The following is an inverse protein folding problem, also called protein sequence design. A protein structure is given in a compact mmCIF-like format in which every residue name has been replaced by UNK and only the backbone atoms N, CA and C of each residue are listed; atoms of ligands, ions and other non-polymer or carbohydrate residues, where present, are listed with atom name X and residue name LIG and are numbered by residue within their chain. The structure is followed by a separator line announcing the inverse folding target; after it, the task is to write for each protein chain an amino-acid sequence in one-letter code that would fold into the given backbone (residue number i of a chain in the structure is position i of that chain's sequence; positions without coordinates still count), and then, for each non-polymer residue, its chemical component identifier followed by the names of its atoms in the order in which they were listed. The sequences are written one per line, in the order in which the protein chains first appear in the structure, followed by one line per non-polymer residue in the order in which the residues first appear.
data_IF_974458223748
#
_entry.id   IF_974458223748
#
_cell.length_a   1.000
_cell.length_b   1.000
_cell.length_c   1.000
_cell.angle_alpha   90.00
_cell.angle_beta   90.00
_cell.angle_gamma   90.00
#
_symmetry.space_group_name_H-M   'P 1'
#
loop_
_entity.id
_entity.type
_entity.pdbx_description
1 polymer ?
#
# COMPACT_ATOMS: atom_id res chain seq x y z
N UNK A 1 -33.80 14.33 19.43
CA UNK A 1 -33.60 16.10 19.09
C UNK A 1 -32.02 16.47 19.65
N UNK A 2 -31.06 16.76 18.41
CA UNK A 2 -29.89 16.96 19.04
C UNK A 2 -29.87 17.97 19.80
N UNK A 3 -28.60 17.83 20.87
CA UNK A 3 -28.19 19.23 21.30
C UNK A 3 -27.55 19.92 21.12
N UNK A 4 -26.98 20.66 21.41
CA UNK A 4 -25.80 21.63 20.95
C UNK A 4 -24.41 21.06 21.16
N UNK A 5 -23.31 21.67 20.31
CA UNK A 5 -23.25 21.38 19.04
C UNK A 5 -23.79 21.28 18.21
N UNK A 6 -24.14 20.07 17.95
CA UNK A 6 -24.25 19.43 17.12
C UNK A 6 -25.48 19.50 16.15
N UNK A 7 -26.51 20.08 16.62
CA UNK A 7 -27.77 20.32 16.16
C UNK A 7 -27.51 21.70 15.06
N UNK A 8 -26.65 22.63 15.72
CA UNK A 8 -25.82 23.78 14.83
C UNK A 8 -25.13 23.11 13.63
N UNK A 9 -24.19 22.08 13.59
CA UNK A 9 -23.32 21.64 12.59
C UNK A 9 -24.55 20.79 11.60
N UNK A 10 -25.54 20.55 11.98
CA UNK A 10 -26.67 19.39 11.57
C UNK A 10 -27.07 20.59 10.67
N UNK A 11 -28.02 21.24 11.24
CA UNK A 11 -28.32 22.58 10.34
C UNK A 11 -27.50 23.25 9.11
N UNK A 12 -26.86 23.31 9.50
CA UNK A 12 -25.30 24.12 8.40
C UNK A 12 -25.27 22.90 7.13
N UNK A 13 -25.06 21.36 8.04
CA UNK A 13 -25.09 20.77 6.26
C UNK A 13 -26.19 20.95 5.88
N UNK A 14 -27.29 20.44 6.09
CA UNK A 14 -28.29 20.56 5.52
C UNK A 14 -28.32 21.87 4.40
N UNK A 15 -28.40 22.95 5.07
CA UNK A 15 -28.52 23.77 4.21
C UNK A 15 -27.78 23.86 3.38
N UNK A 16 -26.65 23.28 3.41
CA UNK A 16 -25.25 23.84 1.97
C UNK A 16 -25.92 22.37 1.59
N UNK A 17 -26.26 21.26 1.43
CA UNK A 17 -26.97 20.23 0.86
C UNK A 17 -27.76 20.59 0.05
N UNK A 18 -28.76 21.48 0.75
CA UNK A 18 -29.49 22.08 -0.23
C UNK A 18 -29.23 23.41 -1.17
N UNK A 19 -27.85 23.53 -1.31
CA UNK A 19 -27.35 24.54 -1.94
C UNK A 19 -27.83 26.16 -1.56
N UNK A 20 -28.31 25.78 -0.09
CA UNK A 20 -28.63 27.51 0.22
C UNK A 20 -27.94 27.89 0.87
N UNK A 21 -28.08 29.41 1.09
CA UNK A 21 -27.05 30.60 1.92
C UNK A 21 -27.73 30.72 2.79
N UNK A 22 -27.23 31.14 4.23
CA UNK A 22 -27.54 31.72 5.19
C UNK A 22 -29.00 32.63 5.31
N UNK A 23 -28.71 34.06 4.32
CA UNK A 23 -29.85 34.49 3.82
C UNK A 23 -31.46 33.98 2.94
N UNK A 24 -30.87 33.14 2.71
CA UNK A 24 -32.72 32.11 2.08
C UNK A 24 -32.87 31.58 3.12
N UNK A 25 -32.12 31.31 4.36
CA UNK A 25 -33.02 30.77 5.66
C UNK A 25 -33.86 32.17 6.38
N UNK A 26 -33.54 33.60 6.32
CA UNK A 26 -33.43 34.21 6.93
C UNK A 26 -35.30 34.92 6.64
N UNK A 27 -35.92 35.48 7.68
CA UNK A 27 -37.28 35.93 7.69
C UNK A 27 -38.01 36.14 8.79
N UNK A 28 -39.22 35.97 8.83
CA UNK A 28 -39.66 37.06 9.83
C UNK A 28 -39.90 35.66 10.86
N UNK A 29 -39.49 35.99 11.86
CA UNK A 29 -39.01 34.83 13.38
C UNK A 29 -37.48 34.27 13.02
N UNK A 30 -36.73 34.64 12.22
CA UNK A 30 -35.33 34.13 12.24
C UNK A 30 -34.32 35.19 11.57
N UNK A 31 -33.25 36.06 12.30
CA UNK A 31 -32.80 36.64 11.93
C UNK A 31 -31.33 36.24 11.61
N UNK A 32 -30.50 36.98 10.96
CA UNK A 32 -29.29 36.45 10.64
C UNK A 32 -28.65 35.68 11.47
N UNK A 33 -28.66 36.64 12.80
CA UNK A 33 -27.78 36.95 14.08
C UNK A 33 -28.57 35.85 14.74
N UNK A 34 -29.25 35.50 14.70
CA UNK A 34 -29.89 34.07 15.44
C UNK A 34 -29.86 33.00 14.80
N UNK A 35 -29.69 33.12 13.42
CA UNK A 35 -29.47 31.62 12.92
C UNK A 35 -27.69 31.24 12.46
N UNK A 36 -26.96 32.14 12.68
CA UNK A 36 -25.89 32.44 12.55
C UNK A 36 -25.37 31.75 14.37
N UNK A 37 -25.77 32.05 14.85
CA UNK A 37 -25.98 31.81 16.49
C UNK A 37 -26.11 30.04 16.86
N UNK A 38 -27.00 29.50 15.73
CA UNK A 38 -27.62 28.52 15.65
C UNK A 38 -26.80 27.85 15.36
N UNK A 39 -26.45 27.72 14.48
CA UNK A 39 -25.26 27.14 13.19
C UNK A 39 -24.19 26.92 13.96
N UNK A 40 -23.21 28.15 14.51
CA UNK A 40 -22.70 28.14 15.50
C UNK A 40 -22.45 27.00 16.79
N UNK A 41 -23.65 26.70 17.42
CA UNK A 41 -23.80 26.03 18.52
C UNK A 41 -24.10 26.77 19.85
N UNK A 42 -23.86 28.17 19.42
CA UNK A 42 -24.00 29.37 20.31
C UNK A 42 -25.29 29.65 21.41
N UNK A 43 -26.17 28.92 20.46
CA UNK A 43 -27.70 29.13 21.06
C UNK A 43 -28.51 27.85 20.78
N UNK A 44 -29.14 27.39 22.08
CA UNK A 44 -30.06 26.16 21.66
C UNK A 44 -31.15 26.71 20.62
N UNK A 45 -31.65 25.58 19.50
CA UNK A 45 -32.34 25.87 18.92
C UNK A 45 -34.23 25.59 19.69
N UNK A 46 -34.78 26.27 19.46
CA UNK A 46 -36.17 26.57 19.77
C UNK A 46 -36.96 25.55 19.05
N UNK A 47 -38.16 24.99 19.51
CA UNK A 47 -39.26 24.63 19.33
C UNK A 47 -39.77 25.49 17.71
N UNK A 48 -40.28 26.68 18.09
CA UNK A 48 -40.71 27.54 16.87
C UNK A 48 -39.87 27.83 15.85
N UNK A 49 -38.26 27.54 16.41
CA UNK A 49 -36.55 27.80 15.22
C UNK A 49 -36.98 26.48 14.44
N UNK A 50 -36.98 25.06 14.94
CA UNK A 50 -37.30 24.17 14.32
C UNK A 50 -38.33 24.30 13.06
N UNK A 51 -39.44 24.15 14.03
CA UNK A 51 -40.51 24.42 12.60
C UNK A 51 -40.26 25.30 11.48
N UNK A 52 -40.20 26.39 11.84
CA UNK A 52 -39.52 27.53 10.75
C UNK A 52 -38.48 26.97 9.86
N UNK A 53 -37.09 26.34 10.28
CA UNK A 53 -36.48 25.52 9.49
C UNK A 53 -37.14 24.63 8.82
N UNK A 54 -37.83 23.87 9.30
CA UNK A 54 -38.49 22.66 8.28
C UNK A 54 -38.95 22.94 7.39
N UNK A 55 -40.14 24.31 7.94
CA UNK A 55 -40.35 24.47 6.84
C UNK A 55 -39.99 25.26 5.29
N UNK A 56 -38.98 25.90 6.06
CA UNK A 56 -37.90 26.79 4.87
C UNK A 56 -36.82 26.11 3.94
N UNK A 57 -36.33 24.52 4.79
CA UNK A 57 -35.60 23.76 4.13
C UNK A 57 -36.66 22.41 3.30
N UNK A 58 -37.76 22.22 3.66
CA UNK A 58 -38.70 21.74 2.98
C UNK A 58 -38.13 20.04 3.35
N UNK A 59 -37.94 19.98 4.94
CA UNK A 59 -37.21 18.54 5.72
C UNK A 59 -38.57 18.19 6.34
N UNK A 60 -38.26 16.81 7.24
CA UNK A 60 -38.74 16.66 8.46
C UNK A 60 -37.62 16.90 9.24
N UNK A 61 -39.55 16.85 10.53
CA UNK A 61 -38.43 17.20 11.65
C UNK A 61 -37.34 16.55 12.38
N UNK A 62 -37.54 15.40 12.08
CA UNK A 62 -36.18 13.98 12.43
C UNK A 62 -34.97 14.38 11.16
N UNK A 63 -35.19 15.27 10.67
CA UNK A 63 -33.61 15.05 9.83
C UNK A 63 -32.90 16.04 10.92
N UNK A 64 -33.33 16.65 11.13
CA UNK A 64 -32.64 17.31 12.51
C UNK A 64 -32.15 16.24 13.82
N UNK A 65 -32.74 15.39 13.85
CA UNK A 65 -32.10 14.04 14.72
C UNK A 65 -31.54 13.14 14.34
N UNK A 66 -30.88 13.43 13.32
CA UNK A 66 -29.78 12.32 12.91
C UNK A 66 -28.31 13.56 13.23
N UNK A 67 -27.19 12.64 14.11
CA UNK A 67 -26.11 13.64 14.17
C UNK A 67 -25.20 13.77 12.85
N UNK A 68 -24.79 15.01 11.93
CA UNK A 68 -23.91 15.30 11.13
C UNK A 68 -22.95 14.34 10.51
N UNK A 69 -22.28 13.68 11.10
CA UNK A 69 -21.64 12.37 10.97
C UNK A 69 -22.08 10.93 10.93
N UNK A 70 -23.21 11.08 10.95
CA UNK A 70 -23.80 9.73 11.20
C UNK A 70 -23.48 8.58 9.92
N UNK A 71 -24.07 9.33 8.79
CA UNK A 71 -23.44 8.63 7.18
C UNK A 71 -22.20 7.98 7.59
N UNK A 72 -21.09 9.00 7.55
CA UNK A 72 -20.12 8.91 7.47
C UNK A 72 -19.81 7.78 8.61
N UNK A 73 -20.09 7.95 9.62
CA UNK A 73 -19.65 6.74 10.47
C UNK A 73 -20.07 5.48 10.46
N UNK A 74 -21.49 5.55 10.39
CA UNK A 74 -22.37 4.26 9.61
C UNK A 74 -21.43 3.75 8.24
N UNK A 75 -21.51 4.08 7.58
CA UNK A 75 -20.27 3.78 6.60
C UNK A 75 -19.25 3.32 7.24
N UNK A 76 -18.27 3.93 7.80
CA UNK A 76 -16.94 3.81 8.07
C UNK A 76 -17.40 2.48 8.99
N UNK A 77 -18.22 2.08 9.89
CA UNK A 77 -18.27 0.73 10.63
C UNK A 77 -18.78 -0.10 9.40
N UNK A 78 -19.43 -0.09 8.67
CA UNK A 78 -19.91 -1.12 7.87
C UNK A 78 -18.44 -1.57 6.80
N UNK A 79 -17.63 -0.17 6.70
CA UNK A 79 -16.16 -0.62 6.20
C UNK A 79 -15.63 -1.81 6.27
N UNK A 80 -15.55 -2.01 7.75
CA UNK A 80 -14.71 -3.14 8.71
C UNK A 80 -15.46 -4.36 8.80
N UNK A 81 -16.54 -4.82 7.79
CA UNK A 81 -17.13 -5.77 8.31
C UNK A 81 -16.64 -7.19 7.04
N UNK A 82 -15.90 -7.36 6.04
CA UNK A 82 -16.10 -7.83 4.85
C UNK A 82 -15.05 -8.26 3.98
N UNK A 83 -14.18 -8.88 3.87
CA UNK A 83 -13.01 -8.96 2.42
C UNK A 83 -13.49 -9.38 1.42
N UNK A 84 -14.04 -8.81 0.83
CA UNK A 84 -14.87 -9.37 -0.47
C UNK A 84 -14.18 -8.27 -1.46
N UNK A 85 -13.65 -8.94 -2.49
CA UNK A 85 -13.27 -7.55 -4.07
C UNK A 85 -14.27 -7.04 -4.62
N UNK A 86 -15.08 -7.18 -4.92
CA UNK A 86 -16.67 -6.30 -5.06
C UNK A 86 -17.30 -5.54 -4.09
N UNK A 87 -17.00 -6.32 -3.23
CA UNK A 87 -17.17 -4.95 -2.30
C UNK A 87 -16.78 -3.98 -1.46
N UNK A 88 -15.31 -4.34 -1.33
CA UNK A 88 -14.20 -3.33 -1.05
C UNK A 88 -13.84 -2.46 -1.95
N UNK A 89 -14.35 -2.61 -3.47
CA UNK A 89 -14.97 -1.73 -4.63
C UNK A 89 -15.90 -0.73 -4.22
N UNK A 90 -16.83 -1.11 -4.19
CA UNK A 90 -18.26 -0.55 -3.56
C UNK A 90 -17.88 0.37 -2.41
N UNK A 91 -17.38 -0.07 -1.60
CA UNK A 91 -17.22 0.56 -0.28
C UNK A 91 -16.16 1.54 -0.05
N UNK A 92 -15.23 1.23 -1.27
CA UNK A 92 -14.15 2.51 -1.43
C UNK A 92 -14.88 3.62 -2.36
N UNK A 93 -15.97 3.07 -2.84
CA UNK A 93 -16.48 4.39 -3.91
C UNK A 93 -17.67 5.09 -3.17
N UNK A 94 -18.39 4.39 -2.01
CA UNK A 94 -19.02 4.85 -0.97
C UNK A 94 -18.70 5.93 0.11
N UNK A 95 -17.82 5.71 0.47
CA UNK A 95 -16.93 5.94 1.15
C UNK A 95 -15.74 7.49 0.95
N UNK A 96 -15.51 7.08 -0.21
CA UNK A 96 -15.02 8.37 -0.97
C UNK A 96 -16.17 9.60 -1.41
N UNK A 97 -17.19 8.93 -1.63
CA UNK A 97 -18.45 9.80 -2.01
C UNK A 97 -18.77 10.67 -0.97
N UNK A 98 -18.99 9.94 0.19
CA UNK A 98 -19.42 10.82 1.48
C UNK A 98 -18.36 11.39 2.21
N UNK A 99 -17.18 10.94 2.17
CA UNK A 99 -15.83 11.79 2.21
C UNK A 99 -15.94 13.43 1.58
N UNK A 100 -16.10 13.51 0.42
CA UNK A 100 -15.88 14.41 -0.67
C UNK A 100 -17.07 15.24 0.09
N UNK A 101 -18.62 14.93 -0.13
CA UNK A 101 -19.30 15.54 0.72
C UNK A 101 -20.38 16.47 2.07
N UNK A 102 -19.07 15.31 3.22
CA UNK A 102 -18.99 15.66 3.99
C UNK A 102 -18.32 17.38 4.65
N UNK A 103 -19.23 17.97 4.82
CA UNK A 103 -18.48 19.32 5.34
C UNK A 103 -18.31 19.39 6.57
N UNK A 104 -17.44 19.77 7.41
CA UNK A 104 -17.56 20.21 8.92
C UNK A 104 -17.76 18.81 9.87
N UNK A 105 -16.82 17.97 9.51
CA UNK A 105 -16.85 16.44 9.99
C UNK A 105 -15.45 16.59 11.17
N UNK A 106 -16.23 16.26 12.26
CA UNK A 106 -14.69 15.54 13.06
C UNK A 106 -13.51 15.46 12.98
N UNK A 107 -12.57 16.14 12.85
CA UNK A 107 -11.30 15.68 12.64
C UNK A 107 -10.97 14.25 12.87
N UNK A 108 -11.10 13.75 13.73
CA UNK A 108 -10.49 12.27 14.34
C UNK A 108 -11.86 11.51 13.31
N UNK A 109 -12.63 11.36 12.94
CA UNK A 109 -13.96 10.53 12.01
C UNK A 109 -13.48 10.59 10.77
N UNK A 110 -13.07 12.11 10.48
CA UNK A 110 -12.27 11.97 8.96
C UNK A 110 -11.09 11.59 9.02
N UNK A 111 -10.38 11.59 9.92
CA UNK A 111 -8.76 10.48 10.20
C UNK A 111 -9.23 9.07 9.60
N UNK A 112 -9.89 8.69 10.66
CA UNK A 112 -10.12 7.62 10.57
C UNK A 112 -10.77 6.53 9.31
N UNK A 113 -11.91 7.70 8.41
CA UNK A 113 -12.49 7.34 7.26
C UNK A 113 -11.39 7.27 6.18
N UNK A 114 -10.30 8.24 5.70
CA UNK A 114 -9.32 8.30 5.52
C UNK A 114 -8.45 7.18 5.43
N UNK A 115 -7.88 6.52 6.93
CA UNK A 115 -7.92 5.54 7.26
C UNK A 115 -7.72 4.30 6.29
N UNK A 116 -9.39 4.09 6.41
CA UNK A 116 -9.99 2.94 5.89
C UNK A 116 -10.14 3.27 4.62
N UNK A 117 -10.65 4.24 4.03
CA UNK A 117 -10.13 4.78 2.45
C UNK A 117 -8.56 4.65 1.78
N UNK A 118 -7.93 4.95 2.50
CA UNK A 118 -6.02 4.43 1.96
C UNK A 118 -6.09 2.47 1.84
N UNK A 119 -6.79 1.80 2.89
CA UNK A 119 -6.73 0.73 3.16
C UNK A 119 -7.69 -0.08 1.87
N UNK A 120 -8.57 0.60 1.89
CA UNK A 120 -9.35 -0.28 0.40
C UNK A 120 -8.38 -0.10 -0.87
N UNK A 121 -8.23 1.27 -1.37
CA UNK A 121 -7.29 1.16 -2.28
C UNK A 121 -6.08 0.48 -2.23
N UNK A 122 -4.84 0.24 -1.53
CA UNK A 122 -4.22 -0.49 -1.17
C UNK A 122 -4.46 -2.39 -1.53
N UNK A 123 -5.72 -2.25 -0.92
CA UNK A 123 -6.43 -3.89 -1.52
C UNK A 123 -6.49 -4.31 -2.58
N UNK A 124 -7.28 -2.87 -3.16
CA UNK A 124 -7.44 -2.80 -4.71
C UNK A 124 -6.01 -3.00 -5.93
N UNK A 125 -5.37 -2.16 -5.52
CA UNK A 125 -3.95 -2.06 -5.78
C UNK A 125 -3.72 -0.92 -6.62
N UNK A 126 -4.75 -0.02 -6.36
CA UNK A 126 -4.22 1.35 -6.24
C UNK A 126 -3.67 2.39 -6.01
N UNK A 127 -2.35 2.28 -5.93
CA UNK A 127 -1.34 2.60 -5.16
C UNK A 127 -1.42 3.90 -5.33
N UNK A 128 -1.61 5.30 -6.12
CA UNK A 128 -1.72 5.98 -6.64
C UNK A 128 -2.56 6.68 -6.04
N UNK A 129 -3.70 6.51 -5.63
CA UNK A 129 -4.78 6.75 -4.90
C UNK A 129 -4.29 6.81 -3.42
N UNK A 130 -3.66 5.21 -3.20
CA UNK A 130 -3.74 5.30 -1.81
C UNK A 130 -2.90 6.65 -1.27
N UNK A 131 -1.70 6.61 -2.05
CA UNK A 131 -0.66 7.63 -1.57
C UNK A 131 -1.27 9.23 -1.30
N UNK A 132 -1.90 9.54 -2.23
CA UNK A 132 -2.80 10.55 -2.24
C UNK A 132 -3.87 11.12 -0.76
N UNK A 133 -4.67 9.65 -0.58
CA UNK A 133 -5.50 9.81 0.82
C UNK A 133 -4.06 10.06 1.68
N UNK A 134 -3.27 9.12 1.76
CA UNK A 134 -2.27 8.86 3.09
C UNK A 134 -1.42 10.37 2.92
N UNK A 135 -1.40 11.30 1.84
CA UNK A 135 -1.14 12.53 1.90
C UNK A 135 -1.88 13.73 2.87
N UNK A 136 -3.49 13.31 2.64
CA UNK A 136 -3.91 14.00 3.20
C UNK A 136 -4.36 13.71 4.23
N UNK A 137 -4.19 12.27 5.07
CA UNK A 137 -4.32 11.77 6.50
C UNK A 137 -2.95 12.72 7.13
N UNK A 138 -2.20 12.27 6.39
CA UNK A 138 -0.63 13.35 6.84
C UNK A 138 -0.78 14.50 8.08
N UNK A 139 -1.30 15.79 6.78
CA UNK A 139 -1.48 16.84 6.71
C UNK A 139 -2.76 17.12 8.33
N UNK A 140 -3.84 16.35 7.95
CA UNK A 140 -4.87 16.13 8.58
C UNK A 140 -4.25 16.00 10.16
N UNK A 141 -3.42 15.14 10.43
CA UNK A 141 -2.75 15.00 11.88
C UNK A 141 -1.49 15.29 11.97
N UNK A 142 -0.95 16.47 11.25
CA UNK A 142 -0.56 17.36 11.38
C UNK A 142 -1.33 18.19 12.16
N UNK A 143 -2.53 18.70 11.82
CA UNK A 143 -2.91 19.94 12.23
C UNK A 143 -3.70 19.52 13.27
N UNK A 144 -4.25 18.45 13.56
CA UNK A 144 -4.59 17.54 14.90
C UNK A 144 -3.74 18.35 16.39
N UNK A 145 -2.44 17.84 15.78
CA UNK A 145 -1.17 17.75 16.74
C UNK A 145 -1.17 16.64 17.51
N UNK A 146 -1.40 15.51 17.26
CA UNK A 146 -1.59 14.21 17.58
C UNK A 146 -0.26 13.26 17.37
N UNK A 147 0.52 13.44 18.30
CA UNK A 147 1.82 12.66 17.68
C UNK A 147 1.70 11.31 17.37
N UNK A 148 0.34 10.08 17.81
CA UNK A 148 0.84 8.82 17.49
C UNK A 148 0.08 8.99 16.30
N UNK A 149 -1.19 10.00 15.95
CA UNK A 149 -1.30 9.59 14.31
C UNK A 149 -0.54 10.44 13.18
N UNK A 150 0.25 11.23 13.63
CA UNK A 150 1.75 11.69 13.10
C UNK A 150 2.57 9.95 12.91
N UNK A 151 2.89 9.47 13.51
CA UNK A 151 3.71 8.70 13.30
C UNK A 151 2.73 7.86 12.41
N UNK A 152 1.46 7.25 12.46
CA UNK A 152 1.01 5.81 11.76
C UNK A 152 0.79 6.53 10.85
N UNK A 153 0.59 8.07 10.39
CA UNK A 153 -0.08 8.25 8.78
C UNK A 153 1.33 8.55 8.25
N UNK A 154 2.43 8.62 8.72
CA UNK A 154 3.81 8.87 8.23
C UNK A 154 4.29 7.53 7.98
N UNK A 155 4.04 6.09 8.52
CA UNK A 155 4.97 4.88 8.32
C UNK A 155 3.43 4.18 7.47
N UNK A 156 2.50 4.41 7.35
CA UNK A 156 1.70 3.78 6.24
C UNK A 156 2.00 4.60 5.01
N UNK A 157 2.41 5.93 5.04
CA UNK A 157 2.65 6.45 3.54
C UNK A 157 3.88 6.18 2.88
N UNK A 158 5.17 6.09 4.06
CA UNK A 158 6.05 5.70 3.74
C UNK A 158 6.25 4.34 3.40
N UNK A 159 5.24 3.14 3.28
CA UNK A 159 4.97 2.22 2.59
C UNK A 159 4.40 2.08 1.82
N UNK A 160 3.59 3.13 1.31
CA UNK A 160 3.30 3.05 -0.18
C UNK A 160 4.16 3.65 -1.39
N UNK A 161 4.75 4.89 -0.85
CA UNK A 161 5.37 5.50 -1.68
C UNK A 161 6.84 4.63 -2.28
N UNK A 162 7.22 3.91 -1.39
CA UNK A 162 7.77 2.63 -1.64
C UNK A 162 7.74 1.68 -2.54
N UNK A 163 6.42 0.99 -2.43
CA UNK A 163 5.68 0.04 -3.23
C UNK A 163 5.47 1.23 -4.83
N UNK A 164 5.82 2.67 -4.70
CA UNK A 164 5.34 3.37 -5.91
C UNK A 164 7.08 3.38 -6.50
N UNK A 165 7.84 2.87 -5.69
CA UNK A 165 9.36 2.65 -6.52
C UNK A 165 10.17 4.38 -5.81
N UNK A 166 9.59 5.32 -4.91
CA UNK A 166 10.01 6.31 -3.91
C UNK A 166 10.39 6.19 -2.79
N UNK A 167 11.94 5.50 -2.99
CA UNK A 167 12.42 4.42 -1.96
C UNK A 167 13.40 6.48 -0.51
N UNK A 168 13.21 7.22 -1.55
CA UNK A 168 14.06 8.38 -0.66
C UNK A 168 12.82 8.28 0.38
N UNK A 169 11.67 9.04 -0.43
CA UNK A 169 10.35 10.09 0.15
C UNK A 169 9.80 8.87 1.36
N UNK A 170 9.83 7.29 1.29
CA UNK A 170 9.70 6.64 2.16
C UNK A 170 10.93 6.67 3.50
N UNK A 171 12.06 6.73 2.72
CA UNK A 171 13.30 6.46 4.23
C UNK A 171 12.88 7.92 5.04
N UNK A 172 12.71 9.29 4.44
CA UNK A 172 12.24 10.28 4.99
C UNK A 172 11.42 10.30 6.46
N UNK A 173 9.91 9.38 5.38
CA UNK A 173 8.71 8.70 5.90
C UNK A 173 8.69 8.36 7.50
N UNK A 174 9.62 7.03 6.91
CA UNK A 174 10.02 6.11 8.38
C UNK A 174 11.20 7.04 9.36
N UNK A 175 11.99 8.06 9.33
CA UNK A 175 13.13 8.69 9.74
C UNK A 175 12.05 9.38 10.79
N UNK A 176 11.60 10.11 10.37
CA UNK A 176 10.53 11.32 10.58
C UNK A 176 9.30 10.46 12.09
N UNK A 177 8.49 9.53 11.97
CA UNK A 177 8.12 8.72 12.50
C UNK A 177 8.98 8.31 13.46
N UNK A 178 9.82 7.30 13.43
CA UNK A 178 10.91 7.05 14.40
C UNK A 178 11.09 8.14 15.36
N UNK A 179 11.67 9.64 15.24
CA UNK A 179 12.32 10.54 15.99
C UNK A 179 10.92 10.77 16.15
N UNK A 180 9.68 11.15 15.84
CA UNK A 180 8.31 11.29 16.80
C UNK A 180 8.22 10.96 17.42
N UNK A 181 8.78 9.46 17.41
CA UNK A 181 8.35 8.41 18.62
C UNK A 181 9.14 8.67 19.53
N UNK A 182 10.26 9.10 20.01
CA UNK A 182 11.34 8.88 20.58
C UNK A 182 11.32 10.31 21.14
N UNK A 183 10.75 11.65 20.75
CA UNK A 183 10.98 13.01 20.97
C UNK A 183 9.96 13.02 22.41
N UNK A 184 8.65 12.42 21.86
CA UNK A 184 7.34 12.05 22.48
C UNK A 184 7.06 11.55 23.46
N UNK A 185 8.22 10.22 23.71
CA UNK A 185 8.20 8.91 23.94
C UNK A 185 6.89 8.23 23.99
N UNK A 186 6.27 8.27 22.81
CA UNK A 186 4.90 7.59 22.56
C UNK A 186 4.99 5.99 23.05
N UNK A 187 3.65 5.74 23.73
CA UNK A 187 3.85 4.19 23.84
C UNK A 187 2.77 3.72 22.70
N UNK A 188 3.85 3.37 21.90
CA UNK A 188 3.78 2.53 20.51
C UNK A 188 4.19 1.48 20.79
N UNK A 189 3.70 0.10 20.07
CA UNK A 189 3.71 -1.01 20.79
C UNK A 189 5.15 -1.64 20.27
N UNK A 190 6.22 -2.65 21.04
CA UNK A 190 7.12 -2.54 20.31
C UNK A 190 7.29 -3.41 18.97
N UNK A 191 6.41 -4.27 18.78
CA UNK A 191 6.18 -4.72 17.71
C UNK A 191 5.94 -3.84 16.52
N UNK A 192 5.34 -2.89 16.40
CA UNK A 192 4.99 -1.39 15.39
C UNK A 192 6.57 -0.68 15.03
N UNK A 193 7.01 -0.57 16.35
CA UNK A 193 8.25 0.20 16.11
C UNK A 193 9.54 -0.96 15.42
N UNK A 194 9.70 -2.39 15.88
CA UNK A 194 10.67 -2.88 15.05
C UNK A 194 10.19 -3.27 13.60
N UNK A 195 8.61 -3.35 13.38
CA UNK A 195 8.77 -3.27 11.93
C UNK A 195 8.95 -2.09 11.28
N UNK A 196 9.23 -0.88 11.61
CA UNK A 196 8.84 0.27 10.82
C UNK A 196 10.79 0.48 10.77
N UNK A 197 11.42 -0.20 11.85
CA UNK A 197 13.19 -0.29 11.99
C UNK A 197 13.15 -1.45 10.04
N UNK A 198 12.54 -2.53 10.51
CA UNK A 198 12.35 -3.53 9.16
C UNK A 198 12.11 -2.58 7.88
N UNK A 199 11.39 -1.75 7.90
CA UNK A 199 11.15 -1.11 6.64
C UNK A 199 12.26 0.06 6.50
N UNK A 200 12.74 0.66 7.39
CA UNK A 200 13.92 1.40 6.98
C UNK A 200 15.47 0.62 6.55
N UNK A 201 15.13 -0.49 7.40
CA UNK A 201 16.62 -1.25 6.56
C UNK A 201 16.08 -1.73 5.25
N UNK A 202 15.02 -2.05 4.45
CA UNK A 202 14.82 -2.32 3.53
C UNK A 202 14.68 -1.31 2.40
N UNK A 203 14.67 0.09 2.73
CA UNK A 203 14.64 1.44 2.20
C UNK A 203 16.18 1.35 1.83
N UNK A 204 17.06 1.54 3.07
CA UNK A 204 17.75 1.51 2.97
C UNK A 204 18.94 0.64 2.11
N UNK A 205 18.27 -0.19 1.52
CA UNK A 205 18.96 -1.43 0.70
C UNK A 205 18.45 -1.38 -1.13
N UNK A 206 17.04 -0.26 -0.76
CA UNK A 206 16.98 -0.20 -2.03
C UNK A 206 17.84 1.07 -2.50
N UNK A 207 18.22 2.03 -1.94
CA UNK A 207 19.10 3.37 -1.51
C UNK A 207 20.49 2.59 -1.75
N UNK A 208 20.58 1.72 -1.57
CA UNK A 208 22.15 0.94 -2.30
C UNK A 208 22.83 1.53 -0.72
N UNK A 209 22.54 1.95 -0.04
CA UNK A 209 22.76 1.86 1.81
C UNK A 209 23.30 0.63 2.51
N UNK A 210 23.65 -0.74 2.13
CA UNK A 210 23.81 -1.75 2.16
C UNK A 210 24.45 -2.40 3.80
N UNK A 211 25.20 -1.55 3.84
CA UNK A 211 26.10 -1.19 5.35
C UNK A 211 25.01 -0.97 6.69
N UNK A 212 24.43 -0.04 6.01
CA UNK A 212 23.32 0.37 7.06
C UNK A 212 22.38 -0.57 7.07
N UNK A 213 21.57 -1.18 6.46
CA UNK A 213 20.64 -2.08 6.06
C UNK A 213 21.32 -3.41 6.63
N UNK A 214 22.00 -3.67 7.11
CA UNK A 214 22.70 -5.08 7.29
C UNK A 214 22.73 -4.70 9.07
N UNK A 215 23.54 -3.85 9.74
CA UNK A 215 23.17 -3.30 10.74
C UNK A 215 22.00 -3.08 11.64
N UNK A 216 21.06 -2.31 11.06
CA UNK A 216 19.24 -1.81 11.48
C UNK A 216 18.90 -3.51 11.20
N UNK A 217 18.56 -4.62 10.21
CA UNK A 217 18.31 -5.28 10.66
C UNK A 217 18.40 -6.70 11.63
N UNK A 218 20.18 -6.47 11.41
CA UNK A 218 20.60 -7.26 12.61
C UNK A 218 20.13 -6.72 13.98
N UNK A 219 20.33 -5.32 14.13
CA UNK A 219 19.92 -4.75 15.52
C UNK A 219 18.17 -5.49 15.88
N UNK A 220 17.40 -5.49 14.78
CA UNK A 220 15.96 -6.07 14.64
C UNK A 220 16.00 -7.74 15.42
N UNK A 221 16.59 -8.09 14.59
CA UNK A 221 16.81 -9.72 15.26
C UNK A 221 17.25 -9.74 16.86
N UNK A 222 18.29 -9.36 16.98
CA UNK A 222 18.70 -9.09 18.22
C UNK A 222 18.05 -8.72 18.96
N UNK A 223 17.22 -7.68 18.68
CA UNK A 223 16.26 -6.97 19.62
C UNK A 223 14.47 -7.86 19.92
N UNK A 224 15.00 -9.24 18.62
CA UNK A 224 13.49 -9.74 18.97
C UNK A 224 13.19 -10.69 20.30
N UNK A 225 11.80 -10.39 20.90
CA UNK A 225 11.62 -11.30 22.10
C UNK A 225 11.02 -12.53 21.74
N UNK A 226 11.01 -12.69 20.25
CA UNK A 226 10.97 -14.56 20.34
C UNK A 226 11.19 -14.77 19.05
N UNK A 227 12.13 -15.82 18.49
CA UNK A 227 12.71 -16.28 17.22
C UNK A 227 11.44 -16.78 16.09
N UNK A 228 9.84 -16.83 16.81
CA UNK A 228 9.03 -17.57 15.87
C UNK A 228 7.54 -16.38 16.20
N UNK A 229 7.12 -16.73 15.05
CA UNK A 229 5.83 -15.80 14.59
C UNK A 229 5.98 -14.42 13.76
N UNK A 230 4.96 -14.24 13.40
CA UNK A 230 5.07 -13.11 12.19
C UNK A 230 6.23 -11.92 12.11
N UNK A 231 6.72 -11.43 13.18
CA UNK A 231 7.12 -10.66 13.58
C UNK A 231 8.86 -10.92 12.95
N UNK A 232 9.13 -12.19 13.86
CA UNK A 232 10.33 -12.87 13.48
C UNK A 232 10.42 -13.29 12.29
N UNK A 233 9.98 -13.27 11.56
CA UNK A 233 9.58 -14.32 10.11
C UNK A 233 10.19 -12.89 9.00
N UNK A 234 9.56 -11.74 9.34
CA UNK A 234 9.15 -10.81 8.74
C UNK A 234 10.76 -9.87 8.73
N UNK A 235 11.45 -9.97 10.11
CA UNK A 235 12.54 -9.90 10.22
C UNK A 235 13.80 -10.14 9.19
N UNK A 236 13.84 -11.83 9.78
CA UNK A 236 14.46 -12.99 8.96
C UNK A 236 14.44 -12.86 7.09
N UNK A 237 13.22 -12.33 6.96
CA UNK A 237 13.20 -12.22 5.67
C UNK A 237 13.81 -10.45 4.79
N UNK A 238 13.28 -9.82 5.96
CA UNK A 238 14.11 -8.26 5.51
C UNK A 238 15.74 -8.78 5.52
N UNK A 239 16.35 -9.48 6.24
CA UNK A 239 17.76 -9.86 6.26
C UNK A 239 17.92 -10.62 5.12
N UNK A 240 17.28 -11.76 4.68
CA UNK A 240 17.61 -12.06 3.53
C UNK A 240 17.98 -11.25 2.36
N UNK A 241 16.76 -10.95 2.04
CA UNK A 241 16.45 -9.87 0.87
C UNK A 241 17.93 -8.71 0.85
N UNK A 242 18.31 -8.46 2.23
CA UNK A 242 19.72 -7.33 2.41
C UNK A 242 20.76 -8.03 2.41
N UNK A 243 20.92 -9.76 2.30
CA UNK A 243 22.12 -10.21 1.47
C UNK A 243 22.20 -10.86 0.71
N UNK A 244 20.90 -11.11 -0.09
CA UNK A 244 20.73 -11.37 -1.72
C UNK A 244 21.03 -9.98 -2.47
N UNK A 245 21.03 -8.98 -1.94
CA UNK A 245 21.25 -7.47 -2.50
C UNK A 245 23.43 -7.46 -2.76
N UNK A 246 23.63 -7.59 -1.61
CA UNK A 246 24.94 -8.08 -1.16
C UNK A 246 25.90 -9.02 -2.12
N UNK A 247 24.74 -10.11 -2.85
CA UNK A 247 25.50 -11.27 -3.58
C UNK A 247 26.02 -12.34 -2.18
N UNK A 248 25.33 -12.35 -1.09
CA UNK A 248 25.36 -13.34 -0.15
C UNK A 248 24.75 -14.34 -0.15
N UNK A 249 24.34 -15.49 -1.09
CA UNK A 249 23.16 -15.74 -1.46
C UNK A 249 23.17 -17.26 -0.16
N UNK A 250 23.78 -17.19 0.25
CA UNK A 250 24.25 -18.77 1.29
C UNK A 250 23.72 -18.04 2.80
N UNK A 251 23.94 -16.87 2.96
CA UNK A 251 23.41 -16.23 4.04
C UNK A 251 21.78 -15.61 3.90
N UNK A 252 22.12 -15.55 2.86
CA UNK A 252 20.05 -14.98 2.81
C UNK A 252 19.16 -16.49 2.76
N UNK A 253 20.18 -17.79 2.07
CA UNK A 253 19.08 -18.99 1.67
C UNK A 253 18.75 -19.38 3.45
N UNK A 254 20.20 -18.89 4.16
CA UNK A 254 19.64 -19.71 5.41
C UNK A 254 18.90 -18.47 6.46
N UNK A 255 18.82 -17.08 6.41
CA UNK A 255 17.99 -16.13 6.58
C UNK A 255 16.24 -16.42 6.32
N UNK A 256 16.38 -17.17 5.21
CA UNK A 256 15.16 -17.18 4.28
C UNK A 256 14.41 -18.67 4.99
N UNK A 257 15.21 -18.86 5.43
CA UNK A 257 14.73 -20.61 5.75
C UNK A 257 14.49 -20.30 7.37
N UNK A 258 15.03 -19.46 8.02
CA UNK A 258 14.33 -19.40 9.36
C UNK A 258 13.06 -18.50 8.81
N UNK A 259 13.26 -17.28 8.07
CA UNK A 259 11.35 -17.01 8.14
C UNK A 259 10.68 -17.85 7.61
N UNK A 260 10.81 -18.75 6.94
CA UNK A 260 9.47 -20.26 7.04
C UNK A 260 9.54 -20.61 7.50
N UNK A 261 10.63 -21.07 8.67
CA UNK A 261 10.26 -21.94 9.75
C UNK A 261 9.49 -20.71 10.80
N UNK A 262 9.90 -19.75 10.77
CA UNK A 262 9.16 -18.97 12.29
C UNK A 262 7.52 -18.59 12.24
N UNK A 263 7.08 -18.97 10.86
CA UNK A 263 5.54 -18.63 11.00
C UNK A 263 4.87 -20.11 10.16
N UNK A 264 3.98 -20.39 10.76
CA UNK A 264 2.52 -21.63 10.38
C UNK A 264 1.51 -20.45 10.15
N UNK A 265 1.10 -20.93 8.71
CA UNK A 265 0.51 -20.75 7.77
C UNK A 265 -1.18 -20.89 8.73
N UNK A 266 -1.13 -21.33 9.64
CA UNK A 266 -2.64 -21.06 10.82
C UNK A 266 -2.41 -19.99 11.19
N UNK A 267 -1.16 -19.18 11.70
CA UNK A 267 -1.45 -17.62 12.36
C UNK A 267 -1.51 -17.23 11.50
N UNK A 268 -0.88 -16.69 10.11
CA UNK A 268 -1.40 -15.50 9.39
C UNK A 268 -1.03 -16.19 8.19
N UNK A 269 -2.09 -16.83 7.24
CA UNK A 269 -2.17 -17.64 6.15
C UNK A 269 -1.41 -16.32 4.83
N UNK A 270 -1.86 -15.29 4.73
CA UNK A 270 -1.63 -14.00 4.02
C UNK A 270 0.09 -13.49 4.32
N UNK A 271 0.66 -13.67 5.18
CA UNK A 271 1.97 -13.14 5.67
C UNK A 271 3.09 -14.40 5.13
N UNK A 272 2.04 -15.78 5.50
CA UNK A 272 2.88 -17.11 5.07
C UNK A 272 2.94 -17.55 3.03
N UNK A 273 2.06 -16.77 2.67
CA UNK A 273 1.89 -16.83 1.66
C UNK A 273 2.73 -15.96 0.91
N UNK A 274 3.38 -14.46 1.13
CA UNK A 274 4.09 -13.35 0.51
C UNK A 274 5.36 -13.84 1.05
N UNK A 275 5.62 -14.49 2.58
CA UNK A 275 7.06 -15.22 2.68
C UNK A 275 7.77 -15.92 1.22
N UNK A 276 6.28 -16.83 0.87
CA UNK A 276 6.93 -18.10 0.16
C UNK A 276 6.88 -17.27 -1.32
N UNK A 277 6.29 -16.56 -1.72
CA UNK A 277 6.78 -15.49 -3.02
C UNK A 277 7.80 -14.86 -2.78
N UNK A 278 8.16 -13.96 -1.62
CA UNK A 278 9.57 -13.61 -2.10
C UNK A 278 10.70 -14.59 -1.91
N UNK A 279 10.71 -15.72 -0.95
CA UNK A 279 11.20 -16.94 -1.11
C UNK A 279 11.23 -17.75 -2.86
N UNK A 280 10.49 -17.75 -3.32
CA UNK A 280 10.40 -18.02 -4.92
C UNK A 280 11.26 -16.68 -5.40
N UNK A 281 10.94 -15.47 -5.90
CA UNK A 281 11.84 -14.71 -6.08
C UNK A 281 13.18 -14.30 -5.74
N UNK A 282 13.45 -14.68 -4.42
CA UNK A 282 14.87 -14.94 -4.28
C UNK A 282 15.44 -15.67 -5.05
N UNK A 283 15.27 -17.21 -4.60
CA UNK A 283 15.85 -18.02 -5.41
C UNK A 283 15.87 -18.17 -7.23
N UNK A 284 15.33 -17.25 -7.71
CA UNK A 284 15.13 -17.10 -9.27
C UNK A 284 16.00 -16.07 -9.26
N UNK A 285 16.69 -15.30 -7.99
CA UNK A 285 17.43 -13.88 -8.27
C UNK A 285 18.70 -14.57 -7.81
N UNK A 286 19.20 -15.56 -7.58
CA UNK A 286 20.02 -16.39 -7.03
C UNK A 286 20.95 -16.59 -8.76
N UNK A 287 21.97 -16.36 -8.24
CA UNK A 287 23.16 -16.73 -9.33
C UNK A 287 24.13 -17.78 -9.16
N UNK A 288 23.35 -19.56 -9.47
CA UNK A 288 23.10 -19.41 -10.50
C UNK A 288 21.24 -19.93 -10.01
N UNK A 289 20.44 -19.61 -10.69
CA UNK A 289 19.31 -19.55 -10.11
C UNK A 289 18.89 -21.39 -9.80
N UNK A 290 17.94 -21.07 -8.45
CA UNK A 290 17.52 -22.21 -7.81
C UNK A 290 16.28 -22.34 -7.70
N UNK A 291 15.92 -23.23 -9.12
CA UNK A 291 15.00 -23.25 -9.95
C UNK A 291 13.73 -24.20 -9.12
N UNK A 292 14.19 -25.59 -8.33
CA UNK A 292 13.85 -26.37 -7.59
C UNK A 292 13.17 -25.79 -6.29
N UNK A 293 13.66 -24.84 -5.08
CA UNK A 293 13.31 -24.09 -4.50
C UNK A 293 12.39 -23.49 -4.59
N UNK A 294 12.40 -22.22 -6.04
CA UNK A 294 11.27 -21.64 -6.46
C UNK A 294 9.80 -22.20 -7.14
N UNK A 295 10.04 -23.19 -7.82
CA UNK A 295 9.35 -24.39 -7.97
C UNK A 295 8.03 -24.98 -6.28
N UNK A 296 9.20 -25.20 -5.64
CA UNK A 296 8.28 -25.96 -4.28
C UNK A 296 7.43 -24.75 -3.24
N UNK A 297 8.27 -23.56 -3.53
CA UNK A 297 7.43 -22.27 -2.88
C UNK A 297 5.99 -21.82 -3.42
N UNK A 298 6.49 -21.93 -4.72
CA UNK A 298 5.04 -21.31 -6.12
C UNK A 298 4.13 -22.55 -5.55
N UNK A 299 4.54 -24.16 -5.50
CA UNK A 299 3.31 -25.15 -5.19
C UNK A 299 2.54 -25.08 -4.18
N UNK A 300 3.60 -24.69 -3.20
CA UNK A 300 2.55 -24.70 -1.80
C UNK A 300 1.80 -23.24 -1.73
N UNK A 301 2.05 -22.09 -2.59
CA UNK A 301 1.45 -21.08 -2.11
C UNK A 301 0.11 -21.21 -3.37
N UNK A 302 -0.20 -22.05 -4.70
CA UNK A 302 -1.36 -22.27 -5.44
C UNK A 302 -2.39 -22.37 -4.72
N UNK A 303 -2.95 -23.21 -3.66
CA UNK A 303 -4.11 -24.12 -2.96
C UNK A 303 -4.91 -22.62 -2.05
N UNK A 304 -3.19 -21.90 -1.56
CA UNK A 304 -3.73 -20.90 -0.57
C UNK A 304 -3.93 -19.58 -1.33
N UNK A 305 -3.90 -19.61 -2.81
CA UNK A 305 -4.29 -18.80 -3.49
C UNK A 305 -5.89 -18.00 -3.54
N UNK A 306 -6.03 -19.68 -3.43
CA UNK A 306 -7.79 -19.59 -3.51
C UNK A 306 -8.43 -19.20 -2.56
N UNK A 307 -7.77 -19.11 -1.32
CA UNK A 307 -8.36 -19.26 -0.03
C UNK A 307 -8.27 -17.64 0.81
N UNK A 308 -7.35 -17.14 0.48
CA UNK A 308 -6.89 -15.87 0.84
C UNK A 308 -5.94 -14.98 0.06
N UNK A 309 -6.03 -15.03 -0.99
CA UNK A 309 -4.92 -14.67 -2.10
C UNK A 309 -5.75 -12.98 -2.49
N UNK A 310 -5.16 -11.75 -2.79
CA UNK A 310 -5.45 -10.69 -3.27
C UNK A 310 -5.32 -10.89 -4.24
N UNK A 311 -5.88 -9.98 -5.20
CA UNK A 311 -5.42 -9.83 -6.69
C UNK A 311 -4.08 -9.37 -6.93
N UNK A 312 -3.19 -8.69 -6.01
CA UNK A 312 -2.35 -8.65 -6.30
C UNK A 312 -0.91 -10.04 -5.99
N UNK A 313 -1.49 -10.73 -5.12
CA UNK A 313 -1.12 -12.10 -5.09
C UNK A 313 -1.16 -12.92 -5.84
N UNK A 314 -1.77 -12.69 -6.85
CA UNK A 314 -2.56 -13.43 -8.15
C UNK A 314 -1.32 -13.35 -8.72
N UNK A 315 -0.94 -12.04 -9.18
CA UNK A 315 -0.29 -11.20 -9.84
C UNK A 315 0.82 -11.38 -10.12
N UNK A 316 1.58 -11.59 -9.05
CA UNK A 316 2.80 -11.72 -8.32
C UNK A 316 3.15 -13.30 -7.95
N UNK A 317 2.22 -14.46 -7.94
CA UNK A 317 2.13 -15.55 -8.82
C UNK A 317 2.78 -15.75 -9.75
N UNK A 318 1.62 -15.22 -10.87
CA UNK A 318 1.80 -15.66 -12.14
C UNK A 318 2.92 -15.15 -12.70
N UNK A 319 3.72 -13.83 -12.41
CA UNK A 319 5.01 -13.35 -13.07
C UNK A 319 5.60 -14.73 -12.21
N UNK A 320 6.24 -14.38 -10.99
CA UNK A 320 6.91 -15.84 -10.56
C UNK A 320 7.24 -17.14 -11.58
N UNK A 321 5.37 -17.56 -11.91
CA UNK A 321 5.31 -18.52 -12.76
C UNK A 321 6.03 -18.63 -13.73
N UNK A 322 5.51 -17.11 -14.69
CA UNK A 322 6.32 -16.50 -15.86
C UNK A 322 8.33 -16.93 -15.79
N UNK A 323 8.92 -16.43 -14.80
CA UNK A 323 10.33 -16.04 -14.43
C UNK A 323 10.70 -17.91 -14.72
N UNK A 324 9.95 -18.44 -13.60
CA UNK A 324 10.37 -19.88 -13.52
C UNK A 324 10.20 -20.77 -15.01
N UNK A 325 9.30 -20.42 -15.22
CA UNK A 325 9.23 -21.33 -16.67
C UNK A 325 10.14 -21.10 -17.98
N UNK A 326 10.64 -19.07 -17.60
CA UNK A 326 11.64 -19.37 -18.53
C UNK A 326 12.93 -19.62 -17.89
N UNK A 327 13.15 -19.91 -17.50
CA UNK A 327 14.61 -20.28 -16.51
C UNK A 327 14.81 -22.23 -16.67
N UNK A 328 13.50 -22.71 -16.87
CA UNK A 328 13.06 -24.21 -17.20
C UNK A 328 13.02 -24.07 -18.96
N UNK A 329 13.24 -22.74 -19.57
CA UNK A 329 13.43 -23.31 -20.96
C UNK A 329 12.25 -23.39 -21.66
N UNK A 330 10.87 -23.69 -20.26
CA UNK A 330 9.12 -23.50 -21.36
C UNK A 330 9.05 -22.05 -21.75
N UNK A 331 9.72 -21.89 -22.92
CA UNK A 331 9.65 -20.42 -23.55
C UNK A 331 7.52 -20.31 -23.71
N UNK A 332 7.42 -21.01 -24.33
CA UNK A 332 5.52 -21.35 -24.76
C UNK A 332 4.64 -20.51 -23.54
N UNK A 333 4.68 -21.82 -22.68
CA UNK A 333 4.05 -21.46 -20.91
C UNK A 333 4.77 -19.78 -20.45
N UNK A 334 6.22 -19.55 -20.61
CA UNK A 334 6.65 -18.21 -19.86
C UNK A 334 5.89 -16.96 -21.00
N UNK A 335 5.57 -16.94 -22.04
CA UNK A 335 5.31 -15.80 -22.64
C UNK A 335 3.35 -15.56 -22.39
N UNK A 336 3.07 -16.72 -22.09
CA UNK A 336 1.59 -16.94 -21.71
C UNK A 336 1.09 -16.38 -20.30
N UNK A 337 2.17 -16.81 -19.44
CA UNK A 337 1.88 -16.44 -17.99
C UNK A 337 2.49 -14.55 -17.83
N UNK A 338 3.35 -14.26 -18.78
CA UNK A 338 3.90 -12.78 -19.02
C UNK A 338 2.67 -11.94 -19.39
N UNK A 339 2.08 -12.68 -20.59
CA UNK A 339 1.06 -11.31 -21.04
C UNK A 339 -0.17 -11.49 -20.07
N UNK A 340 -0.75 -13.03 -18.99
CA UNK A 340 -1.36 -12.71 -18.03
C UNK A 340 -1.14 -11.89 -16.81
N UNK A 341 -0.02 -11.53 -16.60
CA UNK A 341 0.75 -11.13 -15.23
C UNK A 341 0.78 -9.46 -16.12
N UNK A 342 0.86 -9.43 -16.95
CA UNK A 342 1.04 -7.85 -17.55
C UNK A 342 -0.77 -7.18 -17.76
N UNK A 343 -1.77 -8.10 -17.58
CA UNK A 343 -3.20 -7.70 -16.94
C UNK A 343 -3.29 -6.76 -16.26
N UNK A 344 -2.66 -6.97 -15.04
CA UNK A 344 -2.62 -6.47 -13.50
C UNK A 344 -1.23 -5.66 -13.38
N UNK A 345 -0.63 -4.97 -13.92
CA UNK A 345 0.92 -4.27 -13.73
C UNK A 345 0.76 -3.90 -12.71
N UNK A 346 -0.36 -3.10 -12.30
CA UNK A 346 -0.89 -1.93 -11.54
C UNK A 346 -0.82 -2.36 -10.01
N UNK A 347 -0.76 -3.76 -9.71
CA UNK A 347 -0.97 -4.80 -9.08
C UNK A 347 0.20 -4.89 -8.26
N UNK A 348 1.43 -4.96 -9.49
CA UNK A 348 2.90 -5.36 -9.04
C UNK A 348 3.60 -4.10 -8.34
N UNK A 349 4.29 -4.38 -7.60
CA UNK A 349 5.43 -3.66 -6.91
C UNK A 349 6.22 -2.82 -8.20
N UNK A 350 6.87 -1.86 -8.03
CA UNK A 350 7.58 -1.30 -9.29
C UNK A 350 8.48 -1.86 -9.38
N UNK A 351 9.42 -2.54 -8.34
CA UNK A 351 10.30 -3.63 -8.86
C UNK A 351 9.95 -4.82 -9.73
N UNK A 352 9.10 -5.34 -9.49
CA UNK A 352 8.42 -6.75 -9.76
C UNK A 352 8.12 -6.13 -11.28
N UNK A 353 7.28 -4.71 -11.61
CA UNK A 353 7.25 -4.30 -13.00
C UNK A 353 8.21 -4.69 -13.60
N UNK A 354 9.65 -3.56 -13.45
CA UNK A 354 10.63 -3.59 -14.46
C UNK A 354 11.22 -4.93 -14.31
N UNK A 355 11.19 -5.63 -13.21
CA UNK A 355 11.79 -7.21 -13.67
C UNK A 355 10.60 -7.99 -14.79
N UNK A 356 9.26 -7.63 -14.71
CA UNK A 356 8.69 -8.49 -15.87
C UNK A 356 8.72 -7.88 -17.24
N UNK A 357 9.03 -6.39 -16.95
CA UNK A 357 9.36 -5.92 -18.77
C UNK A 357 10.78 -6.76 -19.42
N UNK A 358 11.85 -6.97 -17.90
CA UNK A 358 13.12 -7.50 -18.29
C UNK A 358 12.83 -8.66 -19.31
N UNK A 359 11.91 -9.32 -18.20
CA UNK A 359 11.86 -10.90 -18.62
C UNK A 359 10.65 -10.62 -19.90
N UNK A 360 9.96 -10.04 -20.37
CA UNK A 360 9.37 -9.97 -21.98
C UNK A 360 10.10 -9.60 -22.69
N UNK A 361 11.36 -8.61 -22.50
CA UNK A 361 12.37 -8.27 -23.20
C UNK A 361 13.09 -9.34 -23.91
N UNK A 362 13.67 -10.30 -22.81
CA UNK A 362 14.44 -11.32 -23.05
C UNK A 362 13.63 -12.48 -24.19
N UNK A 363 12.29 -12.99 -23.74
CA UNK A 363 11.05 -13.77 -24.18
C UNK A 363 11.37 -12.93 -25.86
N UNK A 364 11.44 -11.74 -26.14
CA UNK A 364 11.06 -10.93 -27.51
C UNK A 364 11.90 -11.11 -27.48
N UNK A 365 13.44 -11.39 -27.67
CA UNK A 365 14.85 -11.99 -28.21
C UNK A 365 15.07 -12.99 -28.58
N UNK A 366 14.21 -13.88 -27.98
CA UNK A 366 14.64 -14.97 -27.88
C UNK A 366 13.42 -15.80 -29.11
N UNK A 367 12.57 -15.02 -29.39
CA UNK A 367 11.71 -15.10 -30.71
C UNK A 367 12.37 -14.46 -31.46
N UNK A 368 13.68 -13.31 -31.92
CA UNK A 368 14.32 -12.87 -32.88
C UNK A 368 13.47 -11.76 -33.15
N UNK A 369 13.18 -10.98 -31.97
CA UNK A 369 13.21 -9.79 -32.18
C UNK A 369 14.03 -8.56 -32.09
N UNK A 370 14.89 -8.02 -32.75
CA UNK A 370 16.28 -7.49 -33.17
C UNK A 370 16.21 -6.02 -31.98
N UNK A 371 15.01 -5.43 -31.97
CA UNK A 371 14.43 -4.22 -31.20
C UNK A 371 14.68 -4.47 -29.67
N UNK A 372 14.32 -5.61 -28.97
CA UNK A 372 13.87 -6.01 -27.19
C UNK A 372 15.16 -5.92 -26.95
N UNK A 373 16.82 -6.12 -27.07
CA UNK A 373 17.39 -6.04 -25.85
C UNK A 373 18.09 -5.07 -26.36
N UNK A 374 18.19 -3.74 -27.21
CA UNK A 374 18.34 -1.99 -26.95
C UNK A 374 17.21 -1.88 -26.05
N UNK A 375 15.82 -1.99 -25.95
CA UNK A 375 14.92 -1.55 -25.08
C UNK A 375 15.18 -2.02 -23.84
N UNK A 376 15.58 -3.34 -23.49
CA UNK A 376 15.93 -3.82 -21.99
C UNK A 376 17.06 -3.01 -21.13
N UNK A 377 17.88 -2.81 -22.23
CA UNK A 377 19.45 -1.99 -22.40
C UNK A 377 19.02 -0.58 -21.69
N UNK A 378 17.64 0.64 -22.65
CA UNK A 378 17.47 1.56 -21.88
C UNK A 378 16.59 1.60 -20.59
N UNK A 379 16.01 0.35 -20.43
CA UNK A 379 15.46 0.36 -19.43
C UNK A 379 16.21 0.15 -17.98
N UNK A 380 17.21 -0.36 -18.31
CA UNK A 380 18.50 -0.51 -16.71
C UNK A 380 19.19 1.10 -16.78
N UNK A 381 19.04 1.45 -17.74
CA UNK A 381 20.04 2.99 -17.48
C UNK A 381 18.91 3.79 -16.96
N UNK A 382 17.58 3.68 -17.28
CA UNK A 382 16.41 4.60 -16.55
C UNK A 382 16.28 4.07 -15.21
N UNK A 383 16.38 3.09 -14.70
CA UNK A 383 16.62 2.54 -13.03
C UNK A 383 17.90 3.06 -12.63
N UNK A 384 19.02 2.73 -13.09
CA UNK A 384 20.03 3.48 -12.84
C UNK A 384 20.08 5.26 -12.33
N UNK A 385 19.69 6.23 -13.86
CA UNK A 385 19.18 7.26 -13.20
C UNK A 385 18.31 6.99 -12.18
N UNK A 386 17.30 6.52 -12.18
CA UNK A 386 16.31 6.62 -11.00
C UNK A 386 17.48 6.26 -9.37
N UNK A 387 18.26 5.74 -9.23
CA UNK A 387 19.07 5.57 -8.09
C UNK A 387 19.32 4.22 -7.60
N UNK A 388 18.59 3.43 -8.06
CA UNK A 388 17.69 1.88 -7.90
C UNK A 388 19.67 1.02 -8.64
N UNK A 389 20.41 1.06 -8.05
CA UNK A 389 21.91 0.26 -8.29
C UNK A 389 21.83 -0.94 -8.31
N UNK A 390 21.16 -1.17 -7.68
CA UNK A 390 21.08 -2.98 -6.84
C UNK A 390 20.09 -3.62 -8.26
N UNK A 391 19.31 -3.21 -8.75
CA UNK A 391 18.40 -3.35 -9.51
C UNK A 391 19.01 -2.90 -11.48
N UNK A 392 19.59 -2.17 -11.60
CA UNK A 392 19.98 -1.70 -12.49
C UNK A 392 21.13 -2.92 -12.71
N UNK A 393 21.68 -3.46 -11.80
CA UNK A 393 22.56 -4.27 -12.28
C UNK A 393 22.16 -5.83 -12.81
N UNK A 394 20.81 -5.87 -11.89
CA UNK A 394 20.12 -7.35 -11.93
C UNK A 394 19.59 -7.20 -13.56
N UNK A 395 18.92 -5.95 -14.23
CA UNK A 395 18.76 -5.82 -15.36
C UNK A 395 19.86 -6.15 -16.36
N UNK A 396 21.60 -5.42 -15.86
CA UNK A 396 22.29 -5.82 -17.03
C UNK A 396 22.93 -6.69 -17.02
N UNK A 397 22.57 -8.12 -15.86
CA UNK A 397 23.09 -9.17 -15.51
C UNK A 397 22.34 -9.73 -16.90
N UNK A 398 21.08 -9.64 -16.75
CA UNK A 398 19.74 -10.56 -17.59
C UNK A 398 20.35 -10.01 -19.30
N UNK A 399 20.80 -9.17 -19.24
CA UNK A 399 21.29 -8.50 -20.85
C UNK A 399 22.15 -9.51 -21.13
N UNK A 400 23.30 -9.32 -20.30
CA UNK A 400 25.15 -10.01 -20.60
C UNK A 400 24.36 -11.35 -20.84
N UNK A 401 23.76 -11.91 -19.97
CA UNK A 401 23.12 -13.45 -19.99
C UNK A 401 22.19 -14.10 -21.08
N UNK A 402 21.46 -12.60 -22.22
CA UNK A 402 20.77 -13.24 -22.97
C UNK A 402 21.74 -13.91 -23.99
N UNK A 403 21.28 -15.06 -24.78
CA UNK A 403 21.60 -15.70 -25.44
C UNK A 403 21.96 -14.92 -27.08
N UNK A 404 23.00 -14.40 -27.65
CA UNK A 404 23.35 -13.95 -28.77
C UNK A 404 22.47 -14.59 -29.67
N UNK A 405 21.82 -13.31 -30.26
CA UNK A 405 20.83 -13.88 -31.58
C UNK A 405 22.12 -14.40 -32.47
N UNK A 406 21.41 -15.84 -32.74
CA UNK A 406 21.70 -16.86 -33.95
C UNK A 406 22.41 -15.80 -35.41
N UNK A 407 23.44 -16.16 -35.50
CA UNK A 407 24.66 -15.63 -36.16
C UNK A 407 23.79 -15.67 -37.85
N UNK A 408 23.60 -14.99 -38.81
CA UNK A 408 23.00 -15.36 -39.73
C UNK A 408 23.88 -16.56 -40.25
N UNK A 409 23.17 -17.45 -41.30
CA UNK A 409 24.66 -18.41 -41.72
C UNK A 409 25.17 -17.49 -43.06
N UNK A 410 26.16 -17.86 -42.42
CA UNK A 410 27.39 -17.09 -43.17
C UNK A 410 26.79 -17.37 -45.08
N UNK A 411 26.36 -16.74 -46.03
CA UNK A 411 26.22 -17.16 -46.78
C UNK A 411 27.78 -17.35 -47.71
N UNK A 412 27.10 -18.97 -48.38
CA UNK A 412 28.47 -19.75 -49.09
C UNK A 412 28.24 -19.36 -50.65
N UNK A 413 29.02 -17.86 -51.12
CA UNK A 413 29.66 -17.77 -52.34
C UNK A 413 29.94 -19.06 -52.84
#
# INVERSE_FOLDING_TARGET
MLEQPEFGRRLRQLRRQLGKSQADLTGPGMSAAYLSRLESGARPPTRRAIEYLVDRLGLQAESFDVPPDSDLADILAASFTVFDKERDAEMRTMLQNVLDEAVDVDPQTRWQALSQLARLHGALGDYEDERDVLQEMRDLSDVMERPLLRVHSRIRFARTVRNLGDAESARQGVREALELSERHRLHVPATELLRSKLLLASVEAELGNLAEAVRQSSDVIASLPRTEGALAAESFWVAATVQTRLGHYEQATAQLQQALAALDSREDLTLWMRLRLAAASLALQAGPPRIEEADACLRAVEPALGLAGTPRHHHEYLFLRAQLAFQKGETGEACELCRRAEEGLELLSYRDRIRLEVLRGLLDAAAGNEGALPRVRNLAAQVQQAGMLDLAAEVWRAVAEAPASPAEPSGSV
#
